data_IF_556197214296
#
_entry.id   IF_556197214296
#
_cell.length_a   1.000
_cell.length_b   1.000
_cell.length_c   1.000
_cell.angle_alpha   90.00
_cell.angle_beta   90.00
_cell.angle_gamma   90.00
#
_symmetry.space_group_name_H-M   'P 1'
#
loop_
_entity.id
_entity.type
_entity.pdbx_description
1 polymer ?
#
# COMPACT_ATOMS: atom_id res chain seq x y z
N UNK A 1 28.25 14.66 2.42
CA UNK A 1 27.22 14.23 1.93
C UNK A 1 26.95 14.16 0.67
N UNK A 2 27.05 12.56 0.17
CA UNK A 2 26.98 12.18 -1.47
C UNK A 2 25.94 13.32 -2.16
N UNK A 3 26.47 13.97 -3.05
CA UNK A 3 26.04 14.77 -3.92
C UNK A 3 24.81 14.03 -5.03
N UNK A 4 25.04 13.53 -4.75
CA UNK A 4 23.75 12.37 -6.32
C UNK A 4 22.36 12.32 -5.62
N UNK A 5 22.36 11.52 -4.06
CA UNK A 5 21.56 11.46 -3.59
C UNK A 5 20.58 12.63 -2.79
N UNK A 6 21.31 13.61 -3.10
CA UNK A 6 20.92 14.78 -2.53
C UNK A 6 19.88 15.93 -3.87
N UNK A 7 20.88 15.95 -4.80
CA UNK A 7 20.38 16.09 -6.55
C UNK A 7 18.71 15.39 -6.62
N UNK A 8 18.85 13.85 -6.10
CA UNK A 8 17.95 12.90 -7.04
C UNK A 8 16.47 13.32 -5.58
N UNK A 9 17.08 13.73 -4.13
CA UNK A 9 15.59 14.17 -3.54
C UNK A 9 15.44 15.61 -3.76
N UNK A 10 15.86 16.22 -4.39
CA UNK A 10 15.64 17.69 -5.03
C UNK A 10 15.08 17.26 -6.50
N UNK A 11 15.02 16.30 -7.24
CA UNK A 11 14.32 16.50 -8.18
C UNK A 11 12.85 15.21 -7.91
N UNK A 12 12.96 14.12 -6.79
CA UNK A 12 11.75 13.65 -6.74
C UNK A 12 10.67 15.37 -5.53
N UNK A 13 11.22 16.13 -5.03
CA UNK A 13 10.98 17.05 -4.60
C UNK A 13 9.98 17.96 -5.26
N UNK A 14 10.95 17.99 -6.56
CA UNK A 14 10.55 18.56 -7.98
C UNK A 14 9.41 18.31 -8.57
N UNK A 15 9.29 16.85 -9.02
CA UNK A 15 8.34 16.16 -9.32
C UNK A 15 6.68 15.94 -8.49
N UNK A 16 7.15 15.68 -6.92
CA UNK A 16 6.36 15.88 -6.40
C UNK A 16 5.19 17.19 -6.42
N UNK A 17 5.90 18.36 -6.24
CA UNK A 17 5.38 19.40 -5.94
C UNK A 17 4.51 20.19 -7.13
N UNK A 18 5.05 19.12 -8.74
CA UNK A 18 4.69 19.23 -9.46
C UNK A 18 2.83 18.84 -9.69
N UNK A 19 3.15 17.36 -8.98
CA UNK A 19 1.84 16.62 -9.47
C UNK A 19 1.22 16.97 -8.06
N UNK A 20 1.73 17.39 -6.31
CA UNK A 20 0.66 17.63 -5.67
C UNK A 20 0.50 19.43 -5.40
N UNK A 21 -0.64 19.79 -5.48
CA UNK A 21 -0.68 21.78 -4.93
C UNK A 21 0.02 21.60 -3.48
N UNK A 22 -0.29 20.96 -2.65
CA UNK A 22 0.02 20.77 -1.29
C UNK A 22 0.66 19.35 -0.58
N UNK A 23 1.97 19.20 -0.26
CA UNK A 23 2.19 17.63 0.38
C UNK A 23 2.15 18.07 2.71
N UNK A 24 1.49 17.73 3.11
CA UNK A 24 1.18 18.12 4.14
C UNK A 24 2.60 17.29 5.35
N UNK A 25 3.14 17.54 5.97
CA UNK A 25 4.46 16.08 6.53
C UNK A 25 3.76 16.58 8.33
N UNK A 26 3.29 15.82 8.82
CA UNK A 26 2.79 15.56 10.61
C UNK A 26 3.89 14.42 11.31
N UNK A 27 4.24 14.47 12.33
CA UNK A 27 5.03 13.73 13.17
C UNK A 27 6.54 13.88 12.98
N UNK A 28 7.10 14.36 12.20
CA UNK A 28 8.62 14.18 11.73
C UNK A 28 9.42 14.37 12.90
N UNK A 29 8.97 15.69 13.32
CA UNK A 29 9.74 15.24 15.08
C UNK A 29 9.97 13.84 16.02
N UNK A 30 9.05 13.20 15.59
CA UNK A 30 8.65 11.73 15.64
C UNK A 30 10.00 10.66 15.65
N UNK A 31 10.54 10.47 14.48
CA UNK A 31 11.47 10.25 13.02
C UNK A 31 12.95 10.63 13.79
N UNK A 32 13.40 8.87 14.23
CA UNK A 32 15.01 9.45 15.22
C UNK A 32 16.01 9.67 14.12
N UNK A 33 17.05 10.78 14.53
CA UNK A 33 17.32 11.33 13.67
C UNK A 33 18.73 10.93 13.37
N UNK A 34 19.10 9.82 14.16
CA UNK A 34 20.21 8.89 13.95
C UNK A 34 19.78 7.52 14.71
N UNK A 35 20.61 6.39 14.54
CA UNK A 35 20.23 4.98 14.28
C UNK A 35 19.98 4.39 13.10
N UNK A 36 19.43 3.25 13.48
CA UNK A 36 18.69 2.09 12.38
C UNK A 36 16.90 2.63 12.75
N UNK A 37 16.54 2.57 11.48
CA UNK A 37 14.88 3.09 11.51
C UNK A 37 14.09 1.80 10.29
N UNK A 38 13.21 1.43 10.58
CA UNK A 38 12.60 0.66 9.80
C UNK A 38 10.97 1.45 9.32
N UNK A 39 10.79 2.08 8.56
CA UNK A 39 9.36 2.82 8.34
C UNK A 39 8.82 1.81 7.74
N UNK A 40 7.72 1.34 8.27
CA UNK A 40 6.40 0.66 8.14
C UNK A 40 5.31 1.62 7.42
N UNK A 41 5.08 1.48 6.28
CA UNK A 41 4.33 2.67 5.43
C UNK A 41 3.00 1.80 5.37
N UNK A 42 1.95 2.38 4.95
CA UNK A 42 0.65 2.16 4.46
C UNK A 42 -0.56 3.39 4.49
N UNK A 43 -1.58 3.45 3.74
CA UNK A 43 -1.97 2.46 2.47
C UNK A 43 -1.04 2.53 1.49
N UNK A 44 -0.53 1.56 0.74
CA UNK A 44 0.48 1.43 -0.31
C UNK A 44 -0.69 1.76 -1.66
N UNK A 45 -1.13 2.73 -2.04
CA UNK A 45 -1.82 3.39 -2.86
C UNK A 45 -1.14 3.35 -4.68
N UNK A 46 0.32 3.59 -4.35
CA UNK A 46 1.02 4.12 -5.47
C UNK A 46 2.79 3.58 -5.53
N UNK A 47 3.04 2.54 -6.35
CA UNK A 47 3.92 1.48 -6.70
C UNK A 47 5.12 2.99 -6.05
N UNK A 48 4.96 3.89 -7.15
CA UNK A 48 6.21 5.07 -6.96
C UNK A 48 5.99 6.43 -6.10
N UNK A 49 4.89 6.83 -6.26
CA UNK A 49 4.74 7.77 -5.60
C UNK A 49 4.84 7.90 -4.27
N UNK A 50 4.02 7.24 -3.43
CA UNK A 50 4.32 6.68 -2.03
C UNK A 50 6.00 6.20 -1.60
N UNK A 51 6.45 5.33 -2.49
CA UNK A 51 8.03 5.98 -1.67
C UNK A 51 8.80 7.02 -1.75
N UNK A 52 8.25 7.54 -2.71
CA UNK A 52 8.95 9.02 -3.26
C UNK A 52 8.34 10.33 -1.73
N UNK A 53 7.28 10.13 -1.48
CA UNK A 53 6.95 10.89 -0.53
C UNK A 53 7.68 10.52 0.78
N UNK A 54 8.02 9.10 1.41
CA UNK A 54 8.41 8.98 2.53
C UNK A 54 10.04 9.34 2.37
N UNK A 55 10.80 9.26 0.85
CA UNK A 55 12.63 9.54 0.68
C UNK A 55 12.15 11.41 0.74
N UNK A 56 11.24 12.18 0.43
CA UNK A 56 11.64 13.64 0.38
C UNK A 56 11.29 14.37 2.07
N UNK A 57 10.31 13.25 2.43
CA UNK A 57 9.75 14.05 4.03
C UNK A 57 10.53 13.71 4.80
N UNK A 58 11.08 12.31 5.17
CA UNK A 58 11.31 11.88 6.48
C UNK A 58 12.88 12.52 6.68
N UNK A 59 13.44 12.70 5.90
CA UNK A 59 14.99 13.38 6.19
C UNK A 59 15.93 12.45 6.70
N UNK A 60 15.47 11.35 6.16
CA UNK A 60 16.25 10.37 6.08
C UNK A 60 16.76 9.50 5.01
N UNK A 61 17.66 8.55 4.60
CA UNK A 61 18.41 8.20 3.38
C UNK A 61 17.86 6.23 3.35
N UNK A 62 16.44 6.53 2.82
CA UNK A 62 15.81 5.14 3.11
C UNK A 62 15.94 4.00 1.59
N UNK A 63 15.90 2.93 2.14
CA UNK A 63 16.47 2.08 1.14
C UNK A 63 14.99 1.50 1.07
N UNK A 64 14.22 1.09 -0.20
CA UNK A 64 13.38 0.37 -0.40
C UNK A 64 13.28 -1.03 -0.88
N UNK A 65 12.83 -1.85 0.00
CA UNK A 65 11.98 -2.98 -0.22
C UNK A 65 11.66 -2.94 -2.13
N UNK A 66 11.83 -3.38 -3.09
CA UNK A 66 11.32 -3.03 -4.67
C UNK A 66 11.54 -4.70 -4.97
N UNK A 67 10.45 -4.82 -5.97
CA UNK A 67 10.39 -6.20 -6.96
C UNK A 67 11.15 -6.19 -7.68
N UNK A 68 12.38 -7.34 -7.50
CA UNK A 68 13.33 -7.78 -8.91
C UNK A 68 12.84 -7.11 -10.09
N UNK A 69 11.51 -7.54 -10.84
CA UNK A 69 11.15 -7.40 -11.94
C UNK A 69 11.21 -5.64 -12.45
N UNK A 70 11.04 -5.11 -11.29
CA UNK A 70 11.14 -3.44 -11.51
C UNK A 70 12.88 -3.26 -11.21
N UNK A 71 13.29 -3.76 -10.76
CA UNK A 71 15.04 -3.78 -10.73
C UNK A 71 15.61 -3.80 -11.43
N UNK A 72 15.16 -4.86 -12.75
CA UNK A 72 15.81 -5.00 -13.65
C UNK A 72 15.77 -4.45 -14.84
N UNK A 73 14.21 -3.22 -15.18
CA UNK A 73 14.06 -2.01 -15.33
C UNK A 73 15.23 -1.56 -15.90
N UNK A 74 16.03 -1.14 -16.75
CA UNK A 74 16.94 -0.28 -16.67
C UNK A 74 16.79 1.32 -16.07
N UNK A 75 15.35 1.96 -16.59
CA UNK A 75 15.20 3.30 -15.70
C UNK A 75 14.87 2.84 -13.96
N UNK A 76 14.36 2.30 -13.89
CA UNK A 76 13.64 1.93 -12.34
C UNK A 76 15.02 1.65 -11.81
N UNK A 77 15.62 0.30 -12.37
CA UNK A 77 17.07 -0.18 -11.60
C UNK A 77 18.10 1.01 -11.39
N UNK A 78 18.32 2.41 -12.11
CA UNK A 78 19.23 2.90 -12.07
C UNK A 78 18.62 3.93 -10.96
N UNK A 79 17.54 3.91 -10.63
CA UNK A 79 16.89 5.29 -9.66
C UNK A 79 16.59 4.23 -8.05
N UNK A 80 16.68 2.73 -8.31
CA UNK A 80 16.15 2.39 -7.33
C UNK A 80 17.79 2.05 -6.80
N UNK A 81 19.15 1.39 -7.58
CA UNK A 81 20.59 1.52 -7.08
C UNK A 81 20.47 2.81 -5.97
N UNK A 82 20.16 3.67 -6.98
CA UNK A 82 20.72 5.28 -6.44
C UNK A 82 20.09 5.60 -5.06
N UNK A 83 18.83 5.06 -4.88
CA UNK A 83 18.18 4.77 -3.98
C UNK A 83 18.79 4.26 -2.75
N UNK A 84 19.54 3.05 -2.94
CA UNK A 84 20.45 1.73 -2.18
C UNK A 84 18.77 0.94 -1.63
N UNK A 85 18.11 0.74 -2.61
CA UNK A 85 16.75 -0.08 -2.27
C UNK A 85 17.61 -1.41 -2.91
N UNK A 86 16.70 -2.25 -1.82
CA UNK A 86 16.80 -4.09 -1.81
C UNK A 86 15.67 -4.41 -2.79
N UNK A 87 16.34 -5.53 -3.49
CA UNK A 87 15.67 -5.98 -4.69
C UNK A 87 15.25 -7.35 -3.74
N UNK A 88 13.65 -7.56 -4.25
CA UNK A 88 13.03 -8.72 -3.82
C UNK A 88 12.67 -9.97 -4.63
N UNK A 89 12.65 -10.87 -4.97
CA UNK A 89 12.12 -11.80 -5.58
C UNK A 89 10.99 -12.41 -5.05
N UNK A 90 9.83 -12.05 -5.51
CA UNK A 90 8.60 -12.58 -4.88
C UNK A 90 7.86 -13.64 -5.71
N UNK A 91 7.27 -14.54 -4.93
CA UNK A 91 6.53 -16.04 -5.52
C UNK A 91 5.81 -15.29 -6.81
N UNK A 92 4.54 -14.50 -6.50
CA UNK A 92 3.96 -14.13 -8.08
C UNK A 92 4.47 -12.97 -9.17
N UNK A 93 6.04 -13.21 -8.85
CA UNK A 93 6.81 -12.96 -10.55
C UNK A 93 6.93 -13.69 -10.85
N UNK A 94 6.99 -15.27 -10.13
CA UNK A 94 8.00 -16.46 -11.05
C UNK A 94 6.49 -17.23 -11.36
N UNK A 95 5.61 -17.19 -11.22
CA UNK A 95 4.52 -18.37 -11.41
C UNK A 95 4.54 -18.30 -13.05
N UNK A 96 4.46 -19.64 -13.22
CA UNK A 96 4.55 -20.05 -14.51
C UNK A 96 3.57 -21.43 -15.06
N UNK A 97 2.92 -21.95 -15.97
CA UNK A 97 1.93 -22.74 -16.21
C UNK A 97 2.75 -24.13 -16.43
N UNK A 98 2.33 -25.18 -15.41
CA UNK A 98 3.06 -26.24 -15.36
C UNK A 98 2.50 -27.39 -16.39
N UNK A 99 3.12 -27.70 -16.92
CA UNK A 99 2.73 -29.08 -18.58
C UNK A 99 1.93 -30.18 -17.56
N UNK A 100 1.01 -30.05 -18.60
CA UNK A 100 -0.31 -30.99 -18.37
C UNK A 100 -1.25 -30.73 -17.93
N UNK A 101 -2.35 -31.85 -17.06
CA UNK A 101 -3.29 -31.37 -15.98
C UNK A 101 -2.79 -32.40 -15.23
N UNK A 102 -4.06 -31.93 -14.05
CA UNK A 102 -3.90 -32.36 -12.76
C UNK A 102 -5.37 -32.87 -12.18
N UNK A 103 -5.56 -33.93 -11.51
CA UNK A 103 -6.49 -34.57 -10.74
C UNK A 103 -6.42 -35.16 -9.77
N UNK A 104 -7.48 -34.91 -8.82
CA UNK A 104 -7.35 -36.04 -7.38
C UNK A 104 -8.34 -37.25 -7.81
N UNK A 105 -7.69 -38.72 -8.11
CA UNK A 105 -7.97 -39.81 -8.20
C UNK A 105 -9.16 -40.38 -6.89
N UNK A 106 -8.89 -40.21 -5.68
CA UNK A 106 -9.51 -40.74 -4.42
C UNK A 106 -9.81 -39.09 -3.61
N UNK A 107 -10.85 -39.02 -2.84
CA UNK A 107 -11.20 -38.15 -1.70
C UNK A 107 -11.10 -39.41 -0.33
N UNK A 108 -10.89 -40.21 -0.60
CA UNK A 108 -10.11 -40.83 0.61
C UNK A 108 -8.90 -39.96 1.36
N UNK A 109 -7.72 -39.79 -0.07
CA UNK A 109 -6.69 -39.44 0.05
C UNK A 109 -6.64 -38.45 -0.87
N UNK A 110 -6.94 -37.25 -0.46
CA UNK A 110 -7.25 -35.60 -1.04
C UNK A 110 -5.93 -34.63 -1.19
N UNK A 111 -4.64 -35.01 -0.88
CA UNK A 111 -3.37 -34.45 -0.56
C UNK A 111 -2.59 -34.86 -1.40
N UNK A 112 -2.99 -36.44 -2.26
CA UNK A 112 -2.01 -37.15 -3.45
C UNK A 112 -2.90 -36.40 -4.27
N UNK A 113 -2.23 -36.30 -5.48
CA UNK A 113 -2.39 -35.31 -6.86
C UNK A 113 -1.80 -36.41 -7.96
N UNK A 114 -2.69 -36.60 -9.14
CA UNK A 114 -1.63 -37.11 -10.11
C UNK A 114 -2.31 -36.05 -11.05
N UNK A 115 -1.28 -36.40 -12.10
CA UNK A 115 -0.64 -35.39 -13.32
C UNK A 115 -0.71 -36.74 -14.74
N UNK A 116 -1.50 -36.03 -15.81
CA UNK A 116 -1.02 -36.32 -16.50
C UNK A 116 -0.46 -35.27 -17.84
N UNK A 117 0.28 -35.96 -18.74
CA UNK A 117 1.43 -35.58 -19.32
C UNK A 117 1.91 -34.27 -18.76
N UNK A 118 2.36 -34.92 -17.02
CA UNK A 118 2.88 -34.18 -16.83
C UNK A 118 4.71 -34.19 -16.41
N UNK A 119 5.08 -33.07 -15.57
CA UNK A 119 7.03 -33.09 -15.57
C UNK A 119 7.18 -32.30 -14.44
N UNK A 120 6.34 -33.39 -13.18
CA UNK A 120 6.67 -32.58 -11.71
C UNK A 120 8.44 -32.75 -11.14
N UNK A 121 8.53 -33.99 -11.97
CA UNK A 121 10.43 -33.84 -11.46
C UNK A 121 11.53 -32.35 -12.10
N UNK A 122 11.16 -32.12 -12.75
CA UNK A 122 11.86 -31.16 -14.21
C UNK A 122 11.37 -29.96 -13.28
N UNK A 123 9.89 -29.93 -13.24
CA UNK A 123 9.23 -28.53 -12.98
C UNK A 123 8.79 -28.02 -11.32
N UNK A 124 9.19 -29.10 -10.37
CA UNK A 124 8.40 -28.94 -8.98
C UNK A 124 9.39 -29.56 -8.09
N UNK A 125 10.02 -28.32 -7.52
CA UNK A 125 10.79 -28.66 -6.01
C UNK A 125 10.29 -28.66 -5.04
N UNK A 126 10.34 -29.32 -3.91
CA UNK A 126 9.82 -29.72 -2.80
C UNK A 126 9.59 -28.08 -2.24
N UNK A 127 8.51 -28.01 -2.11
CA UNK A 127 7.77 -26.50 -1.05
C UNK A 127 7.38 -25.24 -2.28
N UNK A 128 7.62 -25.73 -3.24
CA UNK A 128 6.67 -25.33 -4.61
C UNK A 128 5.20 -25.63 -4.17
N UNK A 129 4.18 -24.25 -4.68
CA UNK A 129 3.08 -24.83 -4.22
C UNK A 129 2.45 -24.20 -5.57
N UNK A 130 1.51 -25.65 -5.61
CA UNK A 130 0.24 -25.52 -7.08
C UNK A 130 -1.30 -24.62 -6.98
N UNK A 131 -0.94 -23.85 -7.86
CA UNK A 131 -2.41 -22.98 -7.77
C UNK A 131 -3.41 -23.45 -8.73
N UNK A 132 -4.60 -23.60 -8.55
CA UNK A 132 -5.73 -24.04 -9.07
C UNK A 132 -6.30 -22.66 -10.42
N UNK A 133 -7.03 -22.90 -10.96
CA UNK A 133 -7.21 -21.84 -12.19
C UNK A 133 -8.51 -21.35 -10.97
N UNK A 134 -8.62 -19.45 -11.69
CA UNK A 134 -9.59 -18.76 -10.60
C UNK A 134 -9.22 -18.58 -9.97
N UNK A 135 -7.94 -19.11 -8.83
CA UNK A 135 -7.86 -19.20 -7.48
C UNK A 135 -9.08 -20.10 -6.71
N UNK A 136 -9.33 -20.90 -7.33
CA UNK A 136 -9.97 -22.28 -7.05
C UNK A 136 -9.27 -22.56 -5.80
N UNK A 137 -8.08 -22.21 -5.29
CA UNK A 137 -7.05 -23.14 -4.43
C UNK A 137 -5.68 -23.23 -4.59
N UNK A 138 -4.91 -23.15 -3.31
CA UNK A 138 -3.39 -23.57 -3.56
C UNK A 138 -3.04 -24.20 -2.50
N UNK A 139 -1.72 -24.98 -2.98
CA UNK A 139 -1.32 -26.08 -1.52
C UNK A 139 -0.13 -26.01 -2.30
N UNK A 140 0.63 -25.95 -1.00
CA UNK A 140 2.14 -26.85 -0.81
C UNK A 140 2.59 -27.69 -1.33
N UNK A 141 3.56 -28.45 -2.06
CA UNK A 141 4.14 -29.95 -2.44
C UNK A 141 4.56 -29.98 -1.27
N UNK A 142 4.57 -31.05 -0.27
CA UNK A 142 5.48 -31.44 0.61
C UNK A 142 6.23 -32.66 -0.37
N UNK A 143 6.04 -32.95 -1.61
CA UNK A 143 7.26 -34.49 -2.17
C UNK A 143 6.60 -33.99 -3.70
N UNK A 144 7.59 -34.52 -3.87
CA UNK A 144 7.27 -35.02 -5.88
C UNK A 144 7.44 -36.45 -5.68
N UNK A 145 6.85 -37.24 -6.16
CA UNK A 145 6.85 -39.05 -5.66
C UNK A 145 7.67 -39.51 -7.23
N UNK A 146 6.78 -39.06 -8.11
CA UNK A 146 6.79 -38.89 -9.85
C UNK A 146 6.83 -38.06 -10.43
N UNK A 147 7.19 -37.99 -11.71
CA UNK A 147 6.68 -37.32 -13.37
C UNK A 147 4.59 -37.21 -13.08
N UNK A 148 4.32 -37.85 -12.78
CA UNK A 148 2.97 -37.97 -12.55
C UNK A 148 2.22 -37.83 -10.99
N UNK A 149 3.11 -38.05 -10.14
CA UNK A 149 2.51 -38.11 -8.66
C UNK A 149 3.51 -36.80 -8.14
N UNK A 150 2.32 -36.32 -7.17
CA UNK A 150 3.22 -35.62 -5.73
C UNK A 150 1.83 -35.16 -4.71
N UNK A 151 2.88 -35.13 -3.56
CA UNK A 151 2.32 -35.10 -2.38
C UNK A 151 1.89 -33.38 -1.88
N UNK A 152 0.99 -33.18 -0.99
CA UNK A 152 0.25 -31.79 -0.65
C UNK A 152 0.98 -32.00 0.64
N UNK A 153 1.23 -31.00 1.29
CA UNK A 153 1.11 -30.67 2.82
C UNK A 153 0.00 -30.50 3.33
N UNK A 154 -1.06 -30.08 2.77
CA UNK A 154 -2.55 -30.00 3.10
C UNK A 154 -3.35 -29.92 1.67
N UNK A 155 -4.73 -30.91 2.08
CA UNK A 155 -5.12 -30.86 1.24
C UNK A 155 -6.41 -30.17 0.80
N UNK A 156 -6.39 -29.82 -0.85
CA UNK A 156 -7.30 -28.89 -1.32
C UNK A 156 -8.72 -29.12 -1.57
N UNK A 157 -8.92 -29.45 -0.44
CA UNK A 157 -10.74 -29.59 0.20
C UNK A 157 -12.13 -28.41 0.10
N UNK A 158 -11.69 -27.39 -0.79
CA UNK A 158 -12.63 -26.51 -1.04
C UNK A 158 -13.48 -26.80 -1.92
N UNK A 159 -14.88 -26.61 -1.97
CA UNK A 159 -15.50 -27.06 -2.78
C UNK A 159 -15.25 -26.59 -4.28
N UNK A 160 -14.93 -25.39 -4.65
CA UNK A 160 -14.02 -24.91 -5.40
C UNK A 160 -12.74 -25.66 -6.54
N UNK A 161 -11.77 -26.09 -5.26
CA UNK A 161 -10.85 -27.05 -5.87
C UNK A 161 -11.23 -28.82 -6.01
N UNK A 162 -12.15 -28.85 -5.38
CA UNK A 162 -12.73 -30.62 -5.58
C UNK A 162 -12.93 -30.10 -6.74
N UNK A 163 -14.16 -29.38 -7.03
CA UNK A 163 -14.72 -29.39 -8.43
C UNK A 163 -14.18 -29.17 -9.59
N UNK A 164 -12.50 -28.74 -9.19
CA UNK A 164 -11.93 -28.38 -10.72
C UNK A 164 -11.15 -30.06 -11.18
N UNK A 165 -10.78 -30.60 -9.25
CA UNK A 165 -9.44 -31.37 -9.69
C UNK A 165 -10.16 -32.67 -10.02
N UNK A 166 -11.09 -32.97 -9.51
CA UNK A 166 -12.30 -34.19 -9.41
C UNK A 166 -13.29 -34.02 -11.39
N UNK A 167 -13.36 -32.94 -12.11
CA UNK A 167 -14.08 -32.64 -13.31
C UNK A 167 -13.81 -34.26 -14.21
N UNK A 168 -14.99 -34.55 -14.44
CA UNK A 168 -15.47 -36.20 -15.09
C UNK A 168 -16.12 -35.47 -16.87
N UNK A 169 -15.40 -36.38 -17.16
CA UNK A 169 -16.17 -35.85 -19.08
C UNK A 169 -17.21 -36.95 -18.89
N UNK A 170 -18.00 -37.22 -20.17
CA UNK A 170 -19.04 -37.71 -20.67
C UNK A 170 -18.94 -39.26 -20.60
N UNK A 171 -17.26 -39.58 -20.43
CA UNK A 171 -16.74 -41.20 -20.90
C UNK A 171 -16.33 -41.81 -19.76
N UNK A 172 -16.32 -40.89 -18.73
CA UNK A 172 -16.25 -41.51 -17.16
C UNK A 172 -14.61 -40.87 -16.73
N UNK A 173 -14.10 -40.30 -17.13
CA UNK A 173 -12.71 -40.00 -17.38
C UNK A 173 -12.39 -38.98 -16.97
N UNK A 174 -11.28 -39.09 -15.76
CA UNK A 174 -10.61 -37.66 -15.33
C UNK A 174 -9.78 -36.37 -16.44
N UNK A 175 -10.00 -35.81 -17.13
CA UNK A 175 -9.33 -34.99 -18.00
C UNK A 175 -8.21 -34.25 -17.67
N UNK A 176 -8.79 -33.89 -16.11
CA UNK A 176 -7.85 -32.84 -15.14
C UNK A 176 -8.11 -31.86 -15.69
N UNK A 177 -7.35 -30.55 -14.57
CA UNK A 177 -7.70 -29.19 -14.73
C UNK A 177 -5.97 -28.36 -15.19
N UNK A 178 -5.80 -27.94 -15.76
CA UNK A 178 -4.90 -26.74 -15.77
C UNK A 178 -4.42 -26.35 -14.77
N UNK A 179 -2.94 -25.83 -14.04
CA UNK A 179 -2.03 -25.60 -12.80
C UNK A 179 -1.00 -24.48 -13.47
N UNK A 180 -0.83 -23.56 -12.00
CA UNK A 180 0.28 -23.28 -11.69
C UNK A 180 1.41 -23.24 -10.67
N UNK A 181 2.83 -23.17 -11.34
CA UNK A 181 3.55 -23.36 -10.42
C UNK A 181 4.01 -22.20 -9.92
N UNK A 182 3.87 -22.14 -8.75
CA UNK A 182 4.54 -20.82 -7.84
C UNK A 182 6.00 -22.08 -6.89
N UNK A 183 7.08 -21.17 -7.20
CA UNK A 183 7.99 -21.97 -6.68
C UNK A 183 8.10 -20.90 -5.14
N UNK A 184 8.42 -22.06 -4.08
CA UNK A 184 9.57 -21.85 -3.20
C UNK A 184 10.43 -20.77 -3.79
N UNK A 185 10.58 -18.65 -2.76
CA UNK A 185 11.40 -18.27 -3.15
C UNK A 185 12.03 -18.19 -1.84
N UNK A 186 13.83 -18.43 -1.63
CA UNK A 186 14.53 -17.96 -0.67
C UNK A 186 14.55 -16.75 -0.28
N UNK A 187 14.23 -16.48 0.50
CA UNK A 187 14.22 -14.90 0.74
C UNK A 187 14.78 -14.29 1.81
N UNK A 188 16.31 -15.28 2.24
CA UNK A 188 17.52 -15.25 3.01
C UNK A 188 18.34 -14.20 2.72
N UNK A 189 18.59 -13.88 1.49
CA UNK A 189 19.46 -12.75 1.04
C UNK A 189 18.91 -11.53 1.26
N UNK A 190 17.49 -11.37 0.98
CA UNK A 190 16.05 -10.23 1.17
C UNK A 190 17.25 -9.98 2.92
N UNK A 191 16.68 -10.50 3.58
CA UNK A 191 16.39 -10.54 4.82
C UNK A 191 17.98 -10.26 5.52
N UNK A 192 19.20 -10.77 5.20
CA UNK A 192 20.62 -10.26 5.65
C UNK A 192 20.94 -9.00 4.81
N UNK A 193 20.36 -8.89 3.96
CA UNK A 193 20.49 -7.38 3.40
C UNK A 193 19.75 -6.23 3.78
N UNK A 194 18.83 -6.51 4.48
CA UNK A 194 18.18 -5.63 5.27
C UNK A 194 18.58 -5.52 6.92
N UNK A 195 19.17 -6.47 7.69
CA UNK A 195 20.13 -6.71 8.96
C UNK A 195 21.32 -5.43 8.69
N UNK A 196 22.21 -6.44 7.40
CA UNK A 196 23.36 -5.67 7.33
C UNK A 196 22.83 -3.77 6.58
N UNK A 197 21.81 -3.36 6.78
CA UNK A 197 21.57 -1.79 6.22
C UNK A 197 21.53 -1.29 8.11
N UNK A 198 20.50 -2.37 8.45
CA UNK A 198 19.98 -1.86 9.78
C UNK A 198 21.55 -1.48 10.42
N UNK A 199 22.32 -2.92 10.64
CA UNK A 199 23.43 -2.59 11.71
C UNK A 199 24.38 -1.65 11.44
N UNK A 200 24.47 -1.10 10.29
CA UNK A 200 25.11 0.21 9.72
C UNK A 200 24.28 1.50 10.40
N UNK A 201 23.55 1.92 10.57
CA UNK A 201 22.53 3.10 11.54
C UNK A 201 21.42 3.42 10.03
N UNK A 202 20.99 2.34 9.30
CA UNK A 202 20.62 3.01 8.36
C UNK A 202 19.03 2.57 7.69
N UNK A 203 18.40 3.66 7.08
CA UNK A 203 16.44 3.78 6.96
C UNK A 203 16.36 2.52 6.18
N UNK A 204 15.32 1.81 6.37
CA UNK A 204 14.92 0.66 5.37
C UNK A 204 13.21 1.46 5.31
N UNK A 205 13.22 1.25 3.90
CA UNK A 205 11.26 1.79 4.07
C UNK A 205 10.83 0.20 3.79
N UNK A 206 9.55 -0.19 4.13
CA UNK A 206 8.81 -1.24 4.12
C UNK A 206 7.16 -0.75 3.49
N UNK A 207 6.54 -0.96 3.15
CA UNK A 207 4.72 -1.80 2.79
C UNK A 207 4.09 -2.95 2.81
N UNK A 208 3.86 -2.70 4.41
CA UNK A 208 3.33 -4.34 4.60
C UNK A 208 2.80 -5.37 4.09
N UNK A 209 1.91 -4.40 3.36
CA UNK A 209 0.47 -5.14 2.16
C UNK A 209 1.42 -5.82 1.55
N UNK A 210 2.34 -5.27 1.23
CA UNK A 210 2.53 -6.20 -0.37
C UNK A 210 2.75 -6.11 -1.60
N UNK A 211 2.02 -5.24 -1.65
CA UNK A 211 0.81 -4.80 -3.16
C UNK A 211 0.45 -3.67 -2.74
N UNK A 212 0.41 -2.57 -4.37
CA UNK A 212 -0.15 -1.35 -4.39
C UNK A 212 -2.15 -1.93 -4.73
N UNK A 213 -2.58 -1.15 -4.36
CA UNK A 213 -4.18 -1.20 -4.17
C UNK A 213 -4.97 0.64 -4.08
N UNK A 214 -6.16 0.56 -4.65
CA UNK A 214 -6.79 1.33 -4.56
C UNK A 214 -8.26 1.46 -3.46
N UNK A 215 -7.96 0.03 -2.59
CA UNK A 215 -9.06 0.07 -1.63
C UNK A 215 -8.92 1.44 -0.58
N UNK A 216 -10.38 1.38 0.02
CA UNK A 216 -10.05 2.29 0.91
C UNK A 216 -9.71 1.76 2.16
N UNK A 217 -9.76 0.81 2.52
CA UNK A 217 -9.27 -0.04 3.88
C UNK A 217 -7.73 -1.03 3.64
N UNK A 218 -7.19 -1.23 4.97
CA UNK A 218 -5.78 -1.56 4.82
C UNK A 218 -5.79 -2.83 4.34
N UNK A 219 -5.35 -3.76 3.58
CA UNK A 219 -5.10 -5.09 3.28
C UNK A 219 -4.21 -5.73 4.30
N UNK A 220 -4.37 -6.92 5.13
CA UNK A 220 -3.92 -7.92 6.01
C UNK A 220 -2.17 -7.23 5.70
N UNK A 221 -1.21 -7.05 6.99
CA UNK A 221 -0.15 -7.05 6.99
C UNK A 221 0.56 -7.95 6.55
N UNK A 222 1.55 -8.33 5.98
CA UNK A 222 2.73 -9.30 5.73
C UNK A 222 3.25 -9.23 6.69
N UNK A 223 3.47 -10.56 7.42
CA UNK A 223 4.54 -10.75 8.78
C UNK A 223 6.35 -10.05 8.42
N UNK A 224 6.95 -10.28 6.98
CA UNK A 224 8.22 -10.08 6.39
C UNK A 224 8.32 -8.69 7.50
N UNK A 225 7.91 -7.83 7.71
CA UNK A 225 8.69 -6.26 8.62
C UNK A 225 8.68 -6.49 9.84
N UNK A 226 7.90 -7.86 10.66
CA UNK A 226 8.11 -7.48 12.01
C UNK A 226 9.45 -9.20 12.06
N UNK A 227 9.68 -10.02 11.30
CA UNK A 227 10.47 -11.38 10.68
C UNK A 227 12.10 -9.92 10.68
N UNK A 228 11.93 -8.89 9.60
CA UNK A 228 12.91 -8.36 9.24
C UNK A 228 13.46 -7.90 10.87
N UNK A 229 12.23 -6.78 11.27
CA UNK A 229 12.97 -6.08 13.16
C UNK A 229 13.11 -6.81 13.82
N UNK A 230 12.80 -8.46 14.69
CA UNK A 230 13.27 -9.01 15.37
C UNK A 230 14.23 -9.87 15.32
N UNK A 231 14.61 -10.25 13.81
CA UNK A 231 16.02 -10.55 13.24
C UNK A 231 17.20 -10.24 13.06
N UNK A 232 17.37 -8.46 13.13
CA UNK A 232 18.30 -7.24 13.20
C UNK A 232 18.12 -7.59 14.57
N UNK A 233 17.44 -7.22 15.56
CA UNK A 233 17.74 -7.60 17.22
C UNK A 233 18.21 -8.64 17.62
N UNK A 234 17.96 -9.19 17.11
CA UNK A 234 18.43 -11.14 17.54
C UNK A 234 19.84 -10.98 17.39
N UNK A 235 20.19 -10.59 16.38
CA UNK A 235 21.58 -10.48 15.21
C UNK A 235 22.83 -9.52 16.33
N UNK A 236 21.45 -8.85 16.35
CA UNK A 236 22.72 -7.51 16.57
C UNK A 236 21.91 -6.86 18.14
N UNK A 237 22.04 -7.18 19.42
CA UNK A 237 21.22 -7.18 20.82
C UNK A 237 21.07 -5.35 20.98
N UNK A 238 22.49 -4.58 20.50
CA UNK A 238 22.68 -3.75 21.17
C UNK A 238 22.30 -2.82 19.91
N UNK A 239 21.30 -2.81 19.29
CA UNK A 239 20.77 -2.14 17.85
C UNK A 239 19.88 -1.44 18.43
N UNK A 240 19.61 -0.42 18.51
CA UNK A 240 18.64 0.64 19.01
C UNK A 240 17.73 0.99 17.84
N UNK A 241 17.08 -0.07 17.43
CA UNK A 241 16.11 -0.44 16.12
C UNK A 241 15.05 0.43 16.34
N UNK A 242 14.24 1.35 15.94
CA UNK A 242 13.08 1.66 16.26
C UNK A 242 11.92 1.22 14.87
N UNK A 243 10.78 0.84 14.56
CA UNK A 243 9.85 1.07 13.84
C UNK A 243 9.06 2.05 13.86
N UNK A 244 9.34 3.21 12.92
CA UNK A 244 8.09 3.95 12.63
C UNK A 244 6.86 3.69 11.73
N UNK A 245 6.15 3.72 12.36
CA UNK A 245 4.43 3.79 11.44
C UNK A 245 4.43 5.36 10.63
N UNK A 246 3.91 4.79 9.48
CA UNK A 246 3.50 5.83 8.51
C UNK A 246 2.21 5.58 7.57
N UNK A 247 1.37 7.09 7.68
CA UNK A 247 -0.14 7.27 7.34
C UNK A 247 0.25 7.78 6.32
N UNK A 248 -0.14 7.30 4.77
CA UNK A 248 -0.46 7.88 3.74
C UNK A 248 -1.37 8.45 3.50
N UNK A 249 -2.56 9.41 2.92
CA UNK A 249 -3.38 9.79 2.70
C UNK A 249 -3.99 11.05 1.17
N UNK A 250 -4.67 10.97 0.47
CA UNK A 250 -4.41 10.89 -1.03
C UNK A 250 -5.49 11.70 -0.76
N UNK A 251 -5.79 13.36 -1.56
CA UNK A 251 -7.76 13.11 -1.18
C UNK A 251 -8.41 13.25 -2.41
N UNK A 252 -7.87 13.14 -3.66
CA UNK A 252 -8.06 13.02 -4.89
C UNK A 252 -6.72 11.92 -5.66
N UNK A 253 -6.52 10.64 -5.62
CA UNK A 253 -5.85 9.97 -5.97
C UNK A 253 -5.71 10.24 -7.69
N UNK A 254 -6.82 10.32 -7.82
CA UNK A 254 -7.36 10.55 -9.42
C UNK A 254 -6.83 12.01 -10.47
N UNK A 255 -7.03 12.58 -9.59
CA UNK A 255 -6.85 14.23 -10.11
C UNK A 255 -5.75 14.67 -10.10
N UNK A 256 -4.99 15.24 -11.01
CA UNK A 256 -4.04 16.08 -10.99
C UNK A 256 -3.83 17.19 -9.93
N UNK A 257 -2.69 17.56 -9.24
CA UNK A 257 -2.54 18.63 -8.56
C UNK A 257 -3.52 18.85 -7.26
N UNK A 258 -3.61 17.58 -7.07
CA UNK A 258 -4.46 16.82 -5.42
C UNK A 258 -3.64 17.52 -4.09
N UNK A 259 -4.20 17.07 -3.54
CA UNK A 259 -3.46 16.98 -1.67
C UNK A 259 -3.02 16.05 -1.36
N UNK A 260 -1.80 16.18 -0.54
CA UNK A 260 -1.17 14.81 0.10
C UNK A 260 -0.83 14.96 1.73
N UNK A 261 -1.42 13.76 2.35
CA UNK A 261 -0.90 13.76 3.75
C UNK A 261 0.15 12.69 4.06
N UNK A 262 1.40 12.96 4.39
CA UNK A 262 2.32 11.73 5.30
C UNK A 262 2.34 11.90 6.64
N UNK A 263 1.87 11.45 7.22
CA UNK A 263 1.88 11.20 8.60
C UNK A 263 2.56 9.97 9.07
N UNK A 264 4.18 10.88 10.03
CA UNK A 264 4.60 9.83 11.11
C UNK A 264 4.15 9.45 12.62
N UNK A 265 3.88 8.64 13.19
CA UNK A 265 3.94 7.77 14.26
C UNK A 265 4.82 7.92 15.39
N UNK A 266 4.33 7.61 16.60
CA UNK A 266 5.39 7.10 17.46
C UNK A 266 5.94 6.22 17.14
N UNK A 267 7.95 6.02 17.32
CA UNK A 267 8.71 4.87 17.06
C UNK A 267 8.33 3.89 17.73
N UNK A 268 7.99 2.62 17.35
CA UNK A 268 7.42 1.50 18.30
C UNK A 268 9.22 0.88 18.70
N UNK A 269 9.42 0.76 19.95
CA UNK A 269 10.66 -0.27 20.24
C UNK A 269 10.78 -1.48 20.14
N UNK A 270 11.49 -1.95 20.01
CA UNK A 270 11.09 -3.91 20.03
C UNK A 270 11.63 -4.41 21.66
N UNK A 271 10.18 -4.52 21.85
CA UNK A 271 10.62 -5.58 23.61
C UNK A 271 11.42 -6.57 23.57
N UNK A 272 12.31 -6.64 25.11
CA UNK A 272 13.31 -7.66 24.99
C UNK A 272 12.31 -9.10 25.23
N UNK A 273 11.19 -9.10 25.92
CA UNK A 273 10.39 -10.49 25.99
C UNK A 273 10.11 -10.12 24.81
N UNK A 274 9.89 -10.02 23.41
CA UNK A 274 9.64 -10.23 21.92
C UNK A 274 10.93 -11.12 21.38
N UNK A 275 12.07 -10.55 21.96
CA UNK A 275 13.45 -10.92 21.84
C UNK A 275 13.57 -12.13 21.91
N UNK A 276 13.14 -12.25 22.97
CA UNK A 276 13.27 -14.10 23.78
C UNK A 276 12.24 -14.92 23.44
N UNK A 277 11.62 -14.73 22.99
CA UNK A 277 10.45 -15.71 22.41
C UNK A 277 10.89 -16.20 21.32
N UNK A 278 11.68 -14.67 20.53
CA UNK A 278 11.57 -14.94 19.21
C UNK A 278 13.21 -16.05 19.24
N UNK A 279 13.93 -16.13 19.78
CA UNK A 279 15.21 -16.70 20.31
C UNK A 279 14.68 -18.24 20.65
N UNK A 280 14.08 -18.26 21.27
CA UNK A 280 13.43 -19.71 21.71
C UNK A 280 12.38 -20.38 20.64
N UNK A 281 12.36 -20.05 19.40
CA UNK A 281 12.77 -20.93 17.68
C UNK A 281 10.74 -21.31 18.92
N UNK A 282 10.47 -22.25 17.42
CA UNK A 282 9.21 -22.93 17.77
C UNK A 282 7.88 -22.02 17.41
N UNK A 283 6.80 -22.09 18.54
CA UNK A 283 5.86 -21.93 18.47
C UNK A 283 5.78 -20.23 19.33
N UNK A 284 6.95 -19.75 19.94
CA UNK A 284 7.48 -18.94 20.98
C UNK A 284 8.03 -17.76 19.15
N UNK A 285 8.40 -18.20 18.44
CA UNK A 285 8.92 -17.43 17.87
C UNK A 285 7.76 -16.67 17.41
N UNK A 286 7.01 -17.57 16.50
CA UNK A 286 5.57 -17.59 15.58
C UNK A 286 4.59 -16.13 16.92
N UNK A 287 4.78 -16.46 17.68
CA UNK A 287 4.18 -15.79 18.35
C UNK A 287 4.59 -14.32 18.70
N UNK A 288 6.01 -14.33 18.85
CA UNK A 288 6.79 -12.73 19.15
C UNK A 288 6.49 -12.07 17.58
N UNK A 289 6.40 -13.21 16.29
CA UNK A 289 6.10 -12.38 15.06
C UNK A 289 4.99 -11.73 15.25
N UNK A 290 3.73 -12.61 15.68
CA UNK A 290 2.41 -12.25 15.43
C UNK A 290 2.12 -10.67 16.15
N UNK A 291 2.60 -10.73 17.73
CA UNK A 291 2.44 -9.98 18.36
C UNK A 291 3.28 -8.75 18.07
N UNK A 292 3.94 -8.48 17.35
CA UNK A 292 4.92 -7.01 17.06
C UNK A 292 4.47 -6.85 15.63
N UNK A 293 3.75 -7.35 14.56
CA UNK A 293 3.05 -7.37 13.64
C UNK A 293 1.48 -6.86 13.72
N UNK A 294 0.80 -7.08 14.95
CA UNK A 294 -0.43 -6.94 15.56
C UNK A 294 -0.39 -5.54 15.98
N UNK A 295 0.92 -5.40 16.74
CA UNK A 295 1.22 -3.50 17.17
C UNK A 295 1.88 -2.66 16.18
N UNK A 296 2.36 -3.16 14.90
CA UNK A 296 2.60 -2.59 13.81
C UNK A 296 0.83 -1.95 12.95
N UNK A 297 0.36 -2.77 13.20
CA UNK A 297 -1.17 -2.81 12.24
C UNK A 297 -1.72 -1.74 13.25
N UNK A 298 -2.17 -1.90 14.39
CA UNK A 298 -2.63 -1.01 15.15
C UNK A 298 -2.38 0.06 14.95
N UNK A 299 -1.13 0.69 15.03
CA UNK A 299 -0.38 1.37 14.89
C UNK A 299 -0.52 2.72 13.76
N UNK A 300 -0.58 1.58 12.80
CA UNK A 300 -0.97 2.08 10.95
C UNK A 300 -2.42 2.34 11.22
N UNK A 301 -2.87 1.59 11.59
CA UNK A 301 -4.54 1.80 11.69
C UNK A 301 -4.73 2.88 12.27
N UNK A 302 -4.44 3.62 13.66
CA UNK A 302 -4.50 4.77 13.33
C UNK A 302 -4.11 6.49 12.56
N UNK A 303 -3.04 6.11 11.99
CA UNK A 303 -2.50 7.11 11.63
C UNK A 303 -3.42 7.32 9.76
N UNK A 304 -3.97 6.23 9.35
CA UNK A 304 -4.54 5.99 8.16
C UNK A 304 -6.00 5.94 8.75
N UNK A 305 -6.97 7.32 7.77
CA UNK A 305 -8.17 7.14 8.03
C UNK A 305 -8.84 6.00 7.45
N UNK A 306 -9.42 5.14 8.34
CA UNK A 306 -10.00 3.90 7.55
C UNK A 306 -11.63 4.80 8.04
N UNK A 307 -11.93 4.61 6.77
CA UNK A 307 -13.46 5.06 6.87
C UNK A 307 -14.04 3.95 5.87
N UNK A 308 -15.34 3.53 5.98
CA UNK A 308 -16.04 2.30 5.10
C UNK A 308 -16.43 2.41 4.01
N UNK A 309 -16.30 3.98 3.51
CA UNK A 309 -16.89 4.49 2.27
C UNK A 309 -16.34 5.96 2.11
N UNK A 310 -16.57 6.86 0.84
CA UNK A 310 -16.04 7.76 0.67
C UNK A 310 -17.13 8.24 1.44
N UNK A 311 -18.05 8.73 1.65
CA UNK A 311 -18.85 9.78 1.82
C UNK A 311 -19.25 9.80 3.23
N UNK A 312 -18.80 8.61 4.54
CA UNK A 312 -18.64 8.42 5.78
C UNK A 312 -17.04 9.31 5.78
N UNK A 313 -16.42 8.82 4.96
CA UNK A 313 -14.95 10.02 5.51
C UNK A 313 -15.00 11.77 4.99
N UNK A 314 -16.13 11.83 4.27
CA UNK A 314 -16.05 13.39 3.64
C UNK A 314 -17.00 13.79 5.35
N UNK A 315 -18.12 13.25 5.61
CA UNK A 315 -18.89 13.37 6.78
C UNK A 315 -18.35 13.61 8.13
N UNK A 316 -16.99 12.29 8.60
CA UNK A 316 -16.34 12.74 9.75
C UNK A 316 -15.05 13.95 9.69
N UNK A 317 -14.32 14.12 8.71
CA UNK A 317 -13.60 15.24 7.81
C UNK A 317 -14.75 16.33 8.53
N UNK A 318 -16.25 16.51 7.59
CA UNK A 318 -16.50 18.28 7.43
C UNK A 318 -17.09 18.10 9.49
N UNK A 319 -17.86 17.23 10.09
CA UNK A 319 -18.42 17.05 11.25
C UNK A 319 -16.94 17.63 12.16
N UNK A 320 -15.79 17.30 12.08
CA UNK A 320 -14.64 17.79 12.64
C UNK A 320 -14.16 19.53 12.44
N UNK A 321 -14.54 19.54 11.08
CA UNK A 321 -14.49 20.88 10.84
C UNK A 321 -15.58 21.89 11.63
N UNK A 322 -16.62 21.42 11.45
CA UNK A 322 -18.28 22.22 12.32
C UNK A 322 -17.74 22.42 13.60
N UNK A 323 -17.08 21.46 13.91
CA UNK A 323 -17.08 20.86 15.46
C UNK A 323 -16.26 21.81 15.88
N UNK A 324 -15.11 21.75 15.25
CA UNK A 324 -13.65 22.66 15.45
C UNK A 324 -14.11 24.27 16.31
N UNK A 325 -13.74 25.25 17.43
CA UNK A 325 -14.22 25.99 17.20
C UNK A 325 -13.85 27.58 16.58
N UNK A 326 -14.45 28.29 16.39
CA UNK A 326 -13.67 29.80 15.81
C UNK A 326 -12.38 30.23 16.46
N UNK A 327 -11.50 30.26 15.64
CA UNK A 327 -10.20 30.75 15.87
C UNK A 327 -9.63 29.85 16.72
N UNK A 328 -9.81 28.64 17.24
CA UNK A 328 -8.80 27.70 18.02
C UNK A 328 -8.06 26.96 16.72
N UNK A 329 -7.26 26.95 16.83
CA UNK A 329 -6.05 26.16 16.08
C UNK A 329 -5.77 25.00 17.33
N UNK A 330 -6.43 23.53 16.88
CA UNK A 330 -6.10 22.36 17.46
C UNK A 330 -4.85 21.92 17.34
N UNK A 331 -4.21 21.38 18.61
CA UNK A 331 -3.11 20.88 17.95
C UNK A 331 -3.14 19.74 17.28
N UNK A 332 -2.14 18.94 16.53
CA UNK A 332 -2.56 17.45 15.88
C UNK A 332 -2.70 16.62 16.89
N UNK A 333 -2.17 16.47 18.36
CA UNK A 333 -2.93 15.45 19.04
C UNK A 333 -4.11 15.18 19.11
N UNK A 334 -4.96 16.78 19.52
CA UNK A 334 -6.09 17.06 19.29
C UNK A 334 -6.94 16.48 18.54
N UNK A 335 -6.43 17.17 17.21
CA UNK A 335 -7.17 17.20 16.20
C UNK A 335 -7.33 15.74 15.27
N UNK A 336 -6.15 14.90 15.77
CA UNK A 336 -6.10 13.29 15.79
C UNK A 336 -7.22 12.47 16.53
N UNK A 337 -6.96 12.49 17.73
CA UNK A 337 -8.10 12.41 18.39
C UNK A 337 -9.53 12.52 17.94
N UNK A 338 -9.88 13.34 17.76
CA UNK A 338 -10.95 14.05 17.32
C UNK A 338 -11.62 13.35 16.55
N UNK A 339 -10.85 13.36 15.21
CA UNK A 339 -11.05 12.59 14.37
C UNK A 339 -11.16 10.86 14.47
N UNK A 340 -10.17 10.39 14.81
CA UNK A 340 -10.66 8.93 15.54
C UNK A 340 -12.20 8.69 16.10
N UNK A 341 -12.05 9.64 17.19
CA UNK A 341 -13.52 9.59 17.76
C UNK A 341 -14.44 9.52 17.32
N UNK A 342 -14.64 10.79 16.03
CA UNK A 342 -15.40 10.37 15.42
C UNK A 342 -15.77 9.59 14.41
N UNK A 343 -14.89 9.10 13.92
CA UNK A 343 -14.80 7.59 12.72
C UNK A 343 -15.52 6.51 13.24
N UNK A 344 -15.09 6.64 14.97
CA UNK A 344 -15.25 5.11 15.42
C UNK A 344 -17.05 5.26 16.32
N UNK A 345 -16.98 6.81 16.77
CA UNK A 345 -18.25 7.10 17.28
C UNK A 345 -19.44 6.78 16.08
N UNK A 346 -19.13 7.66 14.45
CA UNK A 346 -20.03 7.51 13.86
C UNK A 346 -20.01 5.77 13.19
N UNK A 347 -19.03 4.72 13.12
CA UNK A 347 -19.25 3.34 12.41
C UNK A 347 -20.25 2.68 13.72
N UNK A 348 -20.19 3.28 14.97
CA UNK A 348 -21.08 2.01 16.10
C UNK A 348 -22.42 3.24 16.15
N UNK A 349 -22.42 4.49 15.64
CA UNK A 349 -23.86 5.00 15.44
C UNK A 349 -24.55 5.30 14.23
N UNK A 350 -24.25 4.73 13.39
CA UNK A 350 -24.29 5.10 11.93
C UNK A 350 -25.64 4.48 11.55
N UNK A 351 -26.35 3.46 11.97
CA UNK A 351 -27.73 3.34 12.27
C UNK A 351 -28.97 3.81 13.07
N UNK A 352 -28.19 4.84 14.14
CA UNK A 352 -29.40 5.95 14.57
C UNK A 352 -29.81 6.72 13.77
N UNK A 353 -31.49 7.19 13.78
CA UNK A 353 -31.74 7.91 13.15
C UNK A 353 -31.20 9.57 12.93
N UNK A 354 -30.92 9.99 14.74
CA UNK A 354 -30.42 11.20 14.32
C UNK A 354 -29.10 11.90 13.77
N UNK A 355 -28.37 10.47 14.01
CA UNK A 355 -26.59 10.21 13.14
C UNK A 355 -26.99 10.35 11.92
N UNK A 356 -28.16 9.64 11.45
CA UNK A 356 -28.03 9.48 9.59
C UNK A 356 -28.92 10.97 9.03
N UNK A 357 -29.74 11.82 9.79
CA UNK A 357 -30.36 12.90 9.28
C UNK A 357 -28.95 14.24 9.88
N UNK A 358 -28.02 13.83 10.62
CA UNK A 358 -27.19 14.75 10.72
C UNK A 358 -26.27 14.93 9.96
N UNK A 359 -26.25 12.80 9.47
CA UNK A 359 -25.20 13.09 8.18
C UNK A 359 -25.53 13.49 6.75
N UNK A 360 -26.75 13.34 6.85
CA UNK A 360 -26.87 14.05 5.14
C UNK A 360 -27.27 15.58 5.30
N UNK A 361 -27.61 16.04 6.21
CA UNK A 361 -27.39 17.49 6.66
C UNK A 361 -25.86 17.86 6.45
N UNK A 362 -24.73 17.31 6.70
CA UNK A 362 -23.30 17.71 6.59
C UNK A 362 -22.81 17.35 5.37
N UNK A 363 -23.74 16.36 4.02
CA UNK A 363 -23.62 15.86 3.39
C UNK A 363 -23.90 17.27 1.78
N UNK A 364 -25.20 17.29 2.58
CA UNK A 364 -25.99 18.95 1.59
C UNK A 364 -25.05 19.73 2.00
N UNK A 365 -24.57 20.33 2.85
CA UNK A 365 -23.94 21.45 3.26
C UNK A 365 -22.70 21.17 2.54
N UNK A 366 -22.23 20.50 2.01
CA UNK A 366 -20.54 20.08 1.34
C UNK A 366 -21.29 19.97 0.23
N UNK A 367 -22.38 19.73 -0.36
CA UNK A 367 -22.66 19.41 -1.96
C UNK A 367 -23.06 21.21 -2.24
N UNK A 368 -23.41 21.90 -1.37
CA UNK A 368 -23.62 23.40 -1.01
C UNK A 368 -22.39 23.74 -1.62
N UNK A 369 -21.32 23.61 -0.96
CA UNK A 369 -19.80 24.32 -0.41
C UNK A 369 -19.80 24.03 -2.19
N UNK A 370 -19.72 23.05 -2.72
CA UNK A 370 -19.78 21.66 -3.95
C UNK A 370 -19.65 23.19 -5.20
N UNK A 371 -21.82 23.29 -4.97
CA UNK A 371 -22.72 24.00 -6.06
C UNK A 371 -21.95 25.19 -6.32
N UNK A 372 -21.58 25.61 -4.64
CA UNK A 372 -21.01 27.36 -4.54
C UNK A 372 -19.85 27.55 -4.95
N UNK A 373 -19.20 26.70 -5.34
CA UNK A 373 -17.34 26.60 -5.11
C UNK A 373 -16.97 27.43 -4.17
N UNK A 374 -17.52 27.98 -3.04
CA UNK A 374 -16.77 27.88 -2.07
C UNK A 374 -16.47 26.98 -0.98
N UNK A 375 -15.15 27.68 -0.13
CA UNK A 375 -15.03 26.58 0.92
C UNK A 375 -15.36 26.93 2.22
N UNK A 376 -15.31 26.18 3.47
CA UNK A 376 -16.17 26.29 4.34
C UNK A 376 -15.82 27.02 5.34
N UNK A 377 -14.24 28.11 5.65
CA UNK A 377 -14.13 29.21 6.40
C UNK A 377 -13.94 30.41 5.42
N UNK A 378 -14.59 30.35 4.17
CA UNK A 378 -15.19 31.16 3.69
C UNK A 378 -16.31 31.87 3.65
N UNK A 379 -17.46 30.92 3.84
CA UNK A 379 -19.06 31.11 4.30
C UNK A 379 -19.23 32.04 5.14
N UNK A 380 -17.92 32.08 6.13
CA UNK A 380 -18.32 33.22 7.48
C UNK A 380 -17.96 34.98 6.45
N UNK A 381 -17.63 34.73 5.46
CA UNK A 381 -17.09 35.98 4.68
C UNK A 381 -18.13 36.06 3.46
N UNK A 382 -18.75 35.25 2.92
CA UNK A 382 -19.97 35.17 2.06
C UNK A 382 -21.16 36.43 1.90
N UNK A 383 -21.08 37.03 3.63
CA UNK A 383 -21.83 38.24 3.55
C UNK A 383 -21.32 39.44 3.06
N UNK A 384 -20.92 39.77 2.08
CA UNK A 384 -20.21 40.53 1.21
C UNK A 384 -21.63 41.32 0.62
N UNK A 385 -21.22 43.01 0.43
CA UNK A 385 -21.95 43.55 -0.40
C UNK A 385 -21.87 43.60 -1.59
N UNK A 386 -23.47 43.42 -2.56
CA UNK A 386 -23.18 42.92 -3.68
C UNK A 386 -22.03 44.21 -4.89
N UNK A 387 -22.16 45.20 -4.45
CA UNK A 387 -21.00 46.41 -5.02
C UNK A 387 -19.56 45.65 -4.57
N UNK A 388 -18.91 45.15 -3.54
CA UNK A 388 -17.66 44.54 -3.05
C UNK A 388 -17.60 43.25 -3.83
N UNK A 389 -18.86 42.80 -3.52
CA UNK A 389 -18.50 41.22 -4.75
C UNK A 389 -18.38 42.27 -6.40
N UNK A 390 -18.43 42.59 -6.84
CA UNK A 390 -18.63 43.44 -8.20
C UNK A 390 -17.12 43.66 -8.46
N UNK A 391 -16.71 44.03 -7.56
CA UNK A 391 -15.46 45.15 -7.92
C UNK A 391 -13.84 43.65 -7.49
N UNK A 392 -14.62 42.90 -6.42
CA UNK A 392 -13.37 42.04 -6.11
C UNK A 392 -13.62 41.02 -7.18
N UNK A 393 -15.05 40.89 -8.26
CA UNK A 393 -14.91 39.94 -9.30
C UNK A 393 -13.86 40.46 -10.38
N UNK A 394 -14.31 41.99 -10.76
CA UNK A 394 -13.72 42.59 -11.69
C UNK A 394 -12.11 42.74 -11.59
N UNK A 395 -11.47 42.29 -9.94
CA UNK A 395 -10.54 42.09 -9.84
C UNK A 395 -9.54 40.75 -9.87
N UNK A 396 -10.52 40.16 -9.49
CA UNK A 396 -9.82 38.56 -9.93
C UNK A 396 -9.98 38.26 -11.22
N UNK A 397 -10.87 38.68 -12.01
CA UNK A 397 -10.95 38.18 -13.45
C UNK A 397 -9.36 38.90 -14.46
N UNK A 398 -9.04 40.04 -14.10
CA UNK A 398 -7.91 40.69 -14.25
C UNK A 398 -6.90 39.92 -14.02
N UNK A 399 -6.50 39.37 -13.04
CA UNK A 399 -5.86 39.31 -12.21
C UNK A 399 -5.31 37.86 -12.70
N UNK A 400 -6.63 37.14 -13.15
CA UNK A 400 -6.82 36.16 -13.56
C UNK A 400 -6.17 35.91 -15.09
N UNK A 401 -6.91 36.71 -15.92
CA UNK A 401 -6.03 37.51 -17.36
C UNK A 401 -4.98 37.37 -17.60
N UNK A 402 -4.43 37.94 -16.46
CA UNK A 402 -2.78 38.10 -16.46
C UNK A 402 -2.15 37.17 -16.57
N UNK A 403 -2.25 35.94 -15.39
CA UNK A 403 -1.64 34.68 -15.01
C UNK A 403 -2.13 33.55 -16.18
N UNK A 404 -3.33 33.87 -17.17
CA UNK A 404 -3.51 33.37 -18.09
C UNK A 404 -2.38 33.87 -19.27
N UNK A 405 -2.22 35.07 -19.86
CA UNK A 405 -1.29 35.47 -20.39
C UNK A 405 -0.12 35.00 -20.06
N UNK A 406 0.58 35.09 -19.17
CA UNK A 406 1.89 35.04 -18.44
C UNK A 406 2.17 33.07 -18.70
N UNK A 407 1.22 32.22 -18.34
CA UNK A 407 1.39 30.96 -18.14
C UNK A 407 0.82 30.47 -19.76
N UNK A 408 0.77 31.16 -21.03
CA UNK A 408 0.06 30.73 -22.31
C UNK A 408 1.64 30.26 -22.84
N UNK A 409 2.96 30.89 -22.88
CA UNK A 409 4.01 29.93 -23.32
C UNK A 409 4.04 29.23 -22.70
N UNK A 410 4.02 28.64 -21.39
CA UNK A 410 4.24 27.47 -20.51
C UNK A 410 3.30 26.71 -20.92
N UNK A 411 2.05 26.52 -21.03
CA UNK A 411 1.21 25.86 -21.65
C UNK A 411 1.38 25.76 -23.29
N UNK A 412 1.71 26.67 -23.88
CA UNK A 412 2.50 26.15 -25.37
C UNK A 412 3.36 24.80 -25.15
N UNK A 413 4.56 25.33 -24.79
CA UNK A 413 5.54 23.93 -24.65
C UNK A 413 5.43 23.06 -23.88
N UNK A 414 4.41 23.11 -22.78
CA UNK A 414 3.73 21.70 -22.28
C UNK A 414 3.11 20.92 -23.33
N UNK A 415 2.24 21.29 -23.90
CA UNK A 415 1.28 20.96 -24.98
C UNK A 415 1.31 19.62 -25.39
N UNK A 416 2.10 19.21 -25.90
CA UNK A 416 2.85 18.18 -26.69
C UNK A 416 2.59 16.80 -25.38
N UNK A 417 3.38 17.23 -24.65
CA UNK A 417 3.53 16.46 -23.55
C UNK A 417 1.90 15.85 -22.60
N UNK A 418 1.31 16.82 -22.57
CA UNK A 418 -0.04 16.89 -21.50
C UNK A 418 -0.70 15.93 -22.69
N UNK A 419 -0.82 16.20 -24.05
CA UNK A 419 -1.52 15.29 -24.96
C UNK A 419 -0.67 13.53 -25.49
N UNK A 420 0.03 13.53 -25.39
CA UNK A 420 0.89 11.73 -25.33
C UNK A 420 0.28 11.64 -23.93
N UNK A 421 0.78 12.23 -22.95
CA UNK A 421 0.01 11.94 -21.90
C UNK A 421 -1.44 11.29 -21.81
N UNK A 422 -2.16 11.89 -22.33
CA UNK A 422 -3.45 11.19 -22.07
C UNK A 422 -3.67 10.29 -23.51
N UNK A 423 -3.20 10.33 -24.43
CA UNK A 423 -3.13 9.43 -25.39
C UNK A 423 -2.60 7.78 -24.23
N UNK A 424 -1.56 8.08 -24.05
CA UNK A 424 -0.97 6.55 -23.17
C UNK A 424 -1.66 6.41 -22.21
N UNK A 425 -2.27 7.13 -21.53
CA UNK A 425 -3.55 7.21 -20.13
C UNK A 425 -4.50 6.36 -20.92
N UNK A 426 -4.87 7.21 -22.12
CA UNK A 426 -6.21 5.82 -22.60
C UNK A 426 -6.41 4.66 -23.39
N UNK A 427 -4.54 4.48 -23.90
CA UNK A 427 -4.44 3.36 -24.33
C UNK A 427 -4.27 2.07 -23.01
N UNK A 428 -3.36 2.84 -21.94
CA UNK A 428 -3.57 1.83 -21.09
C UNK A 428 -4.62 1.41 -19.88
N UNK A 429 -5.60 2.65 -20.38
CA UNK A 429 -7.17 2.16 -19.47
C UNK A 429 -7.66 1.38 -20.18
N UNK A 430 -7.69 1.76 -21.72
CA UNK A 430 -8.42 0.31 -22.48
C UNK A 430 -7.89 -1.39 -22.41
N UNK A 431 -6.30 -1.12 -22.08
CA UNK A 431 -5.48 -2.68 -21.78
C UNK A 431 -5.87 -2.90 -21.21
N UNK A 432 -6.12 -2.32 -19.32
CA UNK A 432 -6.32 -2.90 -18.40
C UNK A 432 -7.77 -3.29 -18.16
N UNK A 433 -8.81 -2.41 -19.27
CA UNK A 433 -10.22 -2.99 -19.12
C UNK A 433 -10.21 -4.67 -20.28
N UNK A 434 -9.18 -4.75 -20.98
CA UNK A 434 -9.36 -5.70 -22.14
C UNK A 434 -8.60 -7.39 -20.62
N UNK A 435 -7.75 -7.09 -20.05
CA UNK A 435 -7.43 -8.23 -18.89
C UNK A 435 -8.07 -8.53 -17.57
N UNK A 436 -8.90 -7.55 -17.49
CA UNK A 436 -10.35 -7.70 -16.47
C UNK A 436 -11.61 -8.46 -16.85
N UNK A 437 -11.48 -8.94 -17.99
CA UNK A 437 -12.48 -10.06 -18.40
C UNK A 437 -11.85 -10.86 -19.27
N UNK A 438 -11.12 -11.44 -18.50
CA UNK A 438 -10.36 -12.75 -18.84
C UNK A 438 -9.83 -13.70 -17.78
#
# INVERSE_FOLDING_TARGET
>A
MDFFPAFLVSFFRLVLNTFFRSIKVRGIHKIPTNGPVIFAVAPHANQFVDPLMLSVTCGRSVGFLAAKKSMDKFWIGMLGRAMKSISVERAQDVIFSGKGTIYMPDESNPSLIHGINTQFIKQIKPRSSICLPKDMGTAEVAQVISDTEILLCKPMITPGAVACLRVVDESGNMPGTVYKISPHVDQSRMFSEVTRRLSHNGAVGIFPEGGSHDRPELLPLKAGVAIMALDAVAKHPNLPLKIVPCGLSYFHADKFRSRAVIEYGDPIEIPSELLEQYKNGGTDKRKAISLLLDTIEVSLKSLTLQSPDFDTLMVVQAVRRLYTPVGKKLDLDQTLAMSRNFAEGYIRMRDNPEVKALTQQVLQYDRLLKYYGVLDHQVKNTNISSMRALCLFCYRAVEMLVFFILSLPVLILFSPLLFLSRMVSKKMAAGMNLCSVV
#
